data_IF_470698660280
#
_entry.id   IF_470698660280
#
_cell.length_a   1.000
_cell.length_b   1.000
_cell.length_c   1.000
_cell.angle_alpha   90.00
_cell.angle_beta   90.00
_cell.angle_gamma   90.00
#
_symmetry.space_group_name_H-M   'P 1'
#
loop_
_entity.id
_entity.type
_entity.pdbx_description
1 polymer ?
#
# COMPACT_ATOMS: atom_id res chain seq x y z
N UNK A 1 48.08 -33.23 -10.03
CA UNK A 1 46.31 -32.58 -10.40
C UNK A 1 45.69 -31.42 -9.93
N UNK A 2 45.52 -30.23 -10.67
CA UNK A 2 44.71 -29.86 -11.82
C UNK A 2 43.12 -30.03 -11.06
N UNK A 3 42.73 -28.76 -11.02
CA UNK A 3 41.03 -28.33 -10.72
C UNK A 3 41.03 -27.36 -9.52
N UNK A 4 40.38 -26.73 -9.63
CA UNK A 4 39.86 -25.89 -10.68
C UNK A 4 39.26 -24.28 -10.95
N UNK A 5 38.66 -24.16 -12.00
CA UNK A 5 38.88 -23.13 -12.17
C UNK A 5 37.95 -21.94 -11.42
N UNK A 6 38.10 -20.64 -11.15
CA UNK A 6 37.41 -19.67 -10.77
C UNK A 6 36.76 -18.77 -12.10
N UNK A 7 35.95 -19.02 -12.60
CA UNK A 7 34.93 -17.80 -13.15
C UNK A 7 34.74 -17.32 -12.89
N UNK A 8 34.46 -15.72 -13.64
CA UNK A 8 34.28 -14.65 -13.29
C UNK A 8 35.25 -13.65 -12.12
N UNK A 9 35.80 -12.77 -12.75
CA UNK A 9 36.33 -11.65 -12.07
C UNK A 9 35.81 -10.76 -11.91
N UNK A 10 34.15 -10.86 -11.24
CA UNK A 10 33.61 -9.59 -11.00
C UNK A 10 33.25 -9.94 -9.57
N UNK A 11 33.53 -11.12 -8.93
CA UNK A 11 32.69 -10.87 -7.67
C UNK A 11 33.34 -11.51 -6.66
N UNK A 12 34.70 -10.99 -6.84
CA UNK A 12 35.97 -11.46 -5.74
C UNK A 12 36.39 -9.65 -5.55
N UNK A 13 35.95 -8.65 -5.94
CA UNK A 13 35.93 -7.36 -5.54
C UNK A 13 35.60 -6.58 -4.50
N UNK A 14 34.37 -6.88 -3.64
CA UNK A 14 33.72 -6.36 -3.12
C UNK A 14 34.29 -6.80 -1.90
N UNK A 15 34.84 -7.31 -1.29
CA UNK A 15 35.63 -8.25 -0.22
C UNK A 15 36.47 -7.27 0.40
N UNK A 16 37.04 -6.53 -0.33
CA UNK A 16 38.51 -6.37 -0.58
C UNK A 16 38.68 -4.67 -0.34
N UNK A 17 37.78 -4.19 0.05
CA UNK A 17 37.66 -2.67 0.16
C UNK A 17 36.30 -2.60 0.90
N UNK A 18 36.77 -1.65 2.22
CA UNK A 18 35.54 -1.49 3.18
C UNK A 18 34.33 -0.57 3.38
N UNK A 19 34.23 -0.32 1.78
CA UNK A 19 33.24 -0.31 1.75
C UNK A 19 31.77 -1.26 2.26
N UNK A 20 30.70 -1.10 3.16
CA UNK A 20 29.55 -1.30 3.67
C UNK A 20 28.89 -1.57 1.98
N UNK A 21 28.49 -3.05 2.51
CA UNK A 21 28.19 -3.98 1.42
C UNK A 21 27.19 -3.56 0.57
N UNK A 22 27.60 -3.87 -0.92
CA UNK A 22 26.86 -3.32 -1.65
C UNK A 22 25.71 -4.75 -2.07
N UNK A 23 24.93 -4.28 -1.12
CA UNK A 23 23.96 -4.83 -0.33
C UNK A 23 22.64 -4.07 0.09
N UNK A 24 21.57 -4.94 -0.71
CA UNK A 24 19.77 -3.99 0.23
C UNK A 24 19.83 -4.21 1.67
N UNK A 25 20.04 -3.22 2.39
CA UNK A 25 20.30 -2.88 3.71
C UNK A 25 18.83 -3.75 4.40
N UNK A 26 19.26 -4.57 5.90
CA UNK A 26 18.36 -5.10 6.47
C UNK A 26 17.37 -4.42 6.94
N UNK A 27 15.83 -4.55 6.59
CA UNK A 27 14.63 -3.77 7.13
C UNK A 27 14.59 -3.29 6.24
N UNK A 28 15.44 -3.30 4.84
CA UNK A 28 14.20 -2.85 4.03
C UNK A 28 13.10 -3.43 3.36
N UNK A 29 11.86 -2.84 2.72
CA UNK A 29 10.72 -3.56 2.13
C UNK A 29 10.71 -3.46 1.02
N UNK A 30 10.71 -4.91 0.09
CA UNK A 30 10.13 -4.74 -1.13
C UNK A 30 9.19 -5.50 -1.84
N UNK A 31 8.25 -4.91 -2.86
CA UNK A 31 7.37 -5.62 -3.58
C UNK A 31 8.41 -6.60 -4.31
N UNK A 32 7.06 -7.86 -3.97
CA UNK A 32 7.80 -9.04 -4.66
C UNK A 32 6.64 -9.75 -5.89
N UNK A 33 6.44 -10.06 -6.76
CA UNK A 33 5.56 -10.77 -7.74
C UNK A 33 5.13 -12.14 -7.66
N UNK A 34 5.41 -12.74 -6.25
CA UNK A 34 5.09 -14.51 -5.68
C UNK A 34 5.02 -15.24 -7.15
N UNK A 35 3.14 -14.84 -7.58
CA UNK A 35 2.59 -15.81 -8.16
C UNK A 35 3.11 -15.23 -9.90
N UNK A 36 3.84 -14.66 -10.14
CA UNK A 36 4.46 -14.86 -11.48
C UNK A 36 4.79 -16.31 -12.01
N UNK A 37 4.35 -16.71 -13.16
CA UNK A 37 5.05 -17.67 -13.44
C UNK A 37 6.49 -17.36 -13.63
N UNK A 38 7.11 -18.97 -12.89
CA UNK A 38 8.51 -18.82 -12.74
C UNK A 38 9.52 -18.11 -12.14
N UNK A 39 8.52 -17.35 -11.14
CA UNK A 39 9.12 -16.74 -9.91
C UNK A 39 9.76 -17.86 -9.26
N UNK A 40 10.65 -17.00 -9.06
CA UNK A 40 11.92 -18.28 -7.98
C UNK A 40 11.16 -18.00 -6.51
N UNK A 41 11.70 -19.07 -5.67
CA UNK A 41 11.26 -19.12 -4.20
C UNK A 41 11.89 -17.72 -3.49
N UNK A 42 11.57 -17.76 -2.34
CA UNK A 42 11.82 -16.44 -1.49
C UNK A 42 13.24 -16.95 -0.56
N UNK A 43 14.18 -16.11 -1.06
CA UNK A 43 15.65 -16.14 0.25
C UNK A 43 15.41 -15.94 1.16
N UNK A 44 16.49 -17.41 1.74
CA UNK A 44 15.98 -17.43 3.71
C UNK A 44 16.67 -16.09 4.01
N UNK A 45 17.30 -14.93 3.44
CA UNK A 45 17.63 -13.82 4.09
C UNK A 45 16.10 -12.45 3.68
N UNK A 46 15.20 -12.96 3.62
CA UNK A 46 14.12 -12.19 3.67
C UNK A 46 12.76 -13.49 4.03
N UNK A 47 12.02 -12.73 4.15
CA UNK A 47 10.34 -13.25 5.11
C UNK A 47 9.35 -12.05 4.56
N UNK A 48 7.99 -13.22 4.24
CA UNK A 48 6.96 -12.08 3.89
C UNK A 48 6.41 -11.11 5.31
N UNK A 49 6.04 -10.08 4.98
CA UNK A 49 5.51 -9.12 5.68
C UNK A 49 3.66 -9.51 5.96
N UNK A 50 3.82 -10.83 6.88
CA UNK A 50 2.65 -11.38 7.16
C UNK A 50 2.21 -11.27 8.95
N UNK A 51 2.69 -10.22 9.50
CA UNK A 51 2.55 -9.78 10.79
C UNK A 51 2.86 -10.91 12.08
N UNK A 52 3.85 -12.11 11.36
CA UNK A 52 4.32 -13.23 12.20
C UNK A 52 5.74 -12.51 13.22
N UNK A 53 5.51 -13.47 13.99
CA UNK A 53 6.63 -13.39 15.00
C UNK A 53 7.90 -14.37 14.30
N UNK A 54 9.25 -13.05 13.95
CA UNK A 54 10.21 -13.87 13.68
C UNK A 54 11.13 -14.76 14.33
N UNK A 55 11.45 -16.34 14.06
CA UNK A 55 12.12 -17.23 14.56
C UNK A 55 13.00 -17.57 14.02
N UNK A 56 14.30 -16.51 13.91
CA UNK A 56 16.11 -16.78 13.26
C UNK A 56 16.76 -16.51 14.29
N UNK A 57 17.96 -17.13 15.05
CA UNK A 57 18.97 -15.93 15.96
C UNK A 57 19.74 -15.95 14.88
N UNK A 58 19.88 -15.63 13.97
CA UNK A 58 20.76 -14.87 13.05
C UNK A 58 20.68 -13.87 12.13
N UNK A 59 19.29 -13.40 12.44
CA UNK A 59 18.70 -11.92 12.03
C UNK A 59 18.52 -10.96 13.25
N UNK A 60 18.82 -9.96 13.23
CA UNK A 60 18.87 -9.01 14.19
C UNK A 60 17.51 -8.52 14.76
N UNK A 61 16.26 -9.68 13.42
CA UNK A 61 14.76 -9.19 14.56
C UNK A 61 14.49 -10.31 15.06
N UNK A 62 15.36 -11.25 15.32
CA UNK A 62 14.89 -12.55 16.41
C UNK A 62 14.09 -12.57 17.43
N UNK A 63 12.82 -12.91 17.29
CA UNK A 63 12.04 -12.08 18.23
C UNK A 63 10.89 -11.07 18.11
N UNK A 64 11.48 -10.80 17.18
CA UNK A 64 10.24 -9.38 16.66
C UNK A 64 9.02 -9.58 15.57
N UNK A 65 8.04 -8.94 16.09
CA UNK A 65 7.07 -8.93 15.21
C UNK A 65 7.70 -8.43 13.38
N UNK A 66 7.16 -9.48 12.71
CA UNK A 66 7.22 -8.57 11.24
C UNK A 66 5.98 -7.68 10.72
N UNK A 67 6.41 -6.56 10.18
CA UNK A 67 4.71 -5.95 9.86
C UNK A 67 3.78 -6.56 8.95
N UNK A 68 2.44 -7.06 9.26
CA UNK A 68 1.02 -7.26 8.73
C UNK A 68 0.87 -6.32 7.38
N UNK A 69 2.23 -6.44 6.58
CA UNK A 69 1.22 -5.43 5.01
C UNK A 69 0.41 -6.55 4.36
N UNK A 70 0.83 -8.02 4.18
CA UNK A 70 -0.03 -8.41 3.11
C UNK A 70 -1.53 -9.26 3.44
N UNK A 71 -1.53 -9.27 5.08
CA UNK A 71 -2.75 -9.93 5.58
C UNK A 71 -3.58 -8.67 5.27
N UNK A 72 -3.18 -7.42 5.76
CA UNK A 72 -3.73 -6.02 5.88
C UNK A 72 -3.91 -5.51 4.24
N UNK A 73 -3.54 -6.26 3.21
CA UNK A 73 -3.42 -5.36 2.13
C UNK A 73 -2.65 -4.00 2.39
N UNK A 74 -1.84 -3.38 3.06
CA UNK A 74 -1.18 -2.13 3.35
C UNK A 74 -0.95 -1.79 2.10
N UNK A 75 -0.47 -0.11 1.39
CA UNK A 75 -0.40 0.99 0.96
C UNK A 75 0.61 1.53 2.03
N UNK A 76 2.14 1.75 0.87
CA UNK A 76 3.81 2.37 2.21
C UNK A 76 3.38 4.21 1.68
N UNK A 77 4.01 4.76 2.38
CA UNK A 77 4.14 6.18 2.22
C UNK A 77 5.38 6.32 2.64
N UNK A 78 5.77 7.37 2.52
CA UNK A 78 7.41 8.06 3.13
C UNK A 78 6.98 9.01 4.45
N UNK A 79 7.73 8.24 5.59
CA UNK A 79 7.48 9.23 6.79
C UNK A 79 8.66 9.52 7.27
N UNK A 80 9.02 10.42 8.33
CA UNK A 80 10.41 10.22 9.35
C UNK A 80 10.83 9.28 9.95
N UNK A 81 9.70 8.97 10.89
CA UNK A 81 9.55 7.65 11.56
C UNK A 81 8.93 6.24 10.79
N UNK A 82 9.09 4.84 10.99
CA UNK A 82 8.47 3.73 9.89
C UNK A 82 7.95 3.56 11.02
N UNK A 83 6.64 2.26 10.49
CA UNK A 83 6.15 1.43 11.39
C UNK A 83 4.84 2.27 12.00
N UNK A 84 4.47 3.03 11.56
CA UNK A 84 3.02 3.77 11.80
C UNK A 84 2.26 3.33 10.67
N UNK A 85 1.15 2.78 11.04
CA UNK A 85 0.11 2.78 10.32
C UNK A 85 -1.44 3.74 11.03
N UNK A 86 -1.63 4.53 9.12
CA UNK A 86 -2.60 5.36 8.87
C UNK A 86 -3.92 4.91 8.30
N UNK A 87 -5.20 5.38 9.36
CA UNK A 87 -6.38 4.48 8.83
C UNK A 87 -6.51 4.86 7.54
N UNK A 88 -7.58 4.70 6.37
CA UNK A 88 -8.10 5.21 5.33
C UNK A 88 -8.86 6.22 5.42
N UNK A 89 -8.57 7.11 4.72
CA UNK A 89 -8.98 8.81 5.02
C UNK A 89 -9.16 9.31 3.60
N UNK A 90 -10.31 10.30 3.58
CA UNK A 90 -10.66 11.26 2.50
C UNK A 90 -10.64 12.96 2.66
N UNK A 91 -10.05 13.27 2.27
CA UNK A 91 -10.42 15.16 2.60
C UNK A 91 -11.33 15.08 2.57
N UNK A 92 -11.69 16.37 3.34
CA UNK A 92 -12.86 16.91 3.52
C UNK A 92 -13.29 17.54 2.29
N UNK A 93 -14.20 17.91 1.45
CA UNK A 93 -14.53 18.39 0.60
C UNK A 93 -16.29 19.22 0.77
N UNK A 94 -16.64 19.67 -0.08
CA UNK A 94 -18.01 20.08 -0.23
C UNK A 94 -18.54 20.29 -1.49
N UNK A 95 -20.19 19.60 -1.53
CA UNK A 95 -20.89 19.91 -2.97
C UNK A 95 -21.56 21.08 -2.67
N UNK A 96 -21.58 22.11 -3.95
CA UNK A 96 -22.75 23.25 -4.03
C UNK A 96 -23.82 22.15 -4.52
N UNK A 97 -24.91 22.26 -4.07
CA UNK A 97 -25.90 22.40 -4.78
C UNK A 97 -27.00 23.09 -5.30
N UNK A 98 -27.20 22.93 -7.04
CA UNK A 98 -27.94 23.86 -7.65
C UNK A 98 -29.18 23.49 -7.58
N UNK A 99 -30.57 24.50 -7.20
CA UNK A 99 -31.48 24.54 -7.63
C UNK A 99 -31.99 25.42 -8.74
N UNK A 100 -32.88 24.70 -9.30
CA UNK A 100 -34.07 24.95 -10.54
C UNK A 100 -34.65 25.61 -9.56
N UNK A 101 -35.12 26.82 -10.00
CA UNK A 101 -35.64 28.12 -9.07
C UNK A 101 -37.40 28.42 -9.84
N UNK A 102 -37.15 28.07 -11.06
CA UNK A 102 -37.88 28.24 -12.57
C UNK A 102 -38.30 27.10 -12.38
N UNK A 103 -39.24 26.09 -11.61
CA UNK A 103 -40.19 25.20 -12.10
C UNK A 103 -40.47 24.99 -13.11
N UNK A 104 -39.91 23.48 -13.74
CA UNK A 104 -40.07 23.19 -15.10
C UNK A 104 -41.81 23.01 -15.27
N UNK A 105 -41.91 23.66 -16.20
CA UNK A 105 -43.35 23.56 -16.80
C UNK A 105 -43.64 22.07 -17.54
N UNK A 106 -44.46 21.12 -16.94
CA UNK A 106 -44.38 19.84 -17.66
C UNK A 106 -44.47 18.90 -16.90
N UNK A 107 -44.42 18.92 -15.27
CA UNK A 107 -44.68 18.22 -14.30
C UNK A 107 -45.11 17.86 -13.30
N UNK A 108 -46.49 18.35 -13.30
CA UNK A 108 -47.72 19.11 -12.15
C UNK A 108 -47.26 19.18 -10.58
N UNK A 109 -46.16 19.79 -10.30
CA UNK A 109 -46.05 19.87 -9.02
C UNK A 109 -45.07 21.55 -9.34
N UNK A 110 -45.71 22.54 -9.40
CA UNK A 110 -45.77 24.02 -9.15
C UNK A 110 -44.92 24.29 -7.83
N UNK A 111 -43.60 24.26 -7.93
CA UNK A 111 -43.58 25.17 -6.89
C UNK A 111 -43.20 26.44 -6.83
N UNK A 112 -44.53 27.36 -6.56
CA UNK A 112 -44.83 28.57 -6.49
C UNK A 112 -43.37 29.52 -6.06
N UNK A 113 -42.56 30.51 -6.69
CA UNK A 113 -41.28 31.31 -6.16
C UNK A 113 -41.45 31.95 -4.56
N UNK A 114 -42.70 32.08 -4.94
CA UNK A 114 -42.78 33.10 -3.36
C UNK A 114 -43.89 33.41 -2.23
N UNK A 115 -44.28 32.42 -1.71
CA UNK A 115 -45.47 32.09 -0.45
C UNK A 115 -44.26 31.06 0.56
N UNK A 116 -43.31 31.97 1.53
CA UNK A 116 -43.27 31.13 2.77
C UNK A 116 -42.20 30.22 2.71
N UNK A 117 -41.06 30.20 3.44
CA UNK A 117 -40.08 28.78 3.72
C UNK A 117 -40.22 27.89 2.61
N UNK A 118 -39.78 28.12 1.38
CA UNK A 118 -39.10 26.69 0.98
C UNK A 118 -38.81 25.64 1.76
N UNK A 119 -39.55 24.95 2.29
CA UNK A 119 -38.63 23.50 3.02
C UNK A 119 -38.29 22.75 1.94
N UNK A 120 -36.96 22.68 2.04
CA UNK A 120 -36.18 21.68 1.29
C UNK A 120 -36.45 20.31 2.21
N UNK A 121 -37.22 19.49 1.67
CA UNK A 121 -37.57 17.88 1.92
C UNK A 121 -36.87 17.08 1.90
N UNK A 122 -35.27 17.42 2.04
CA UNK A 122 -34.16 17.02 1.87
C UNK A 122 -34.19 16.52 0.49
N UNK A 123 -32.71 16.88 0.01
CA UNK A 123 -32.14 15.71 -1.30
C UNK A 123 -31.60 14.62 -0.95
N UNK A 124 -32.23 13.66 -1.74
CA UNK A 124 -31.97 12.16 -1.47
C UNK A 124 -30.29 11.86 -2.00
N UNK A 125 -29.32 11.63 -1.78
CA UNK A 125 -28.24 11.38 -2.37
C UNK A 125 -28.12 9.47 -2.55
N UNK A 126 -27.58 9.05 -3.49
CA UNK A 126 -27.83 7.44 -4.29
C UNK A 126 -25.91 7.69 -3.39
N UNK A 127 -25.58 6.61 -2.34
CA UNK A 127 -24.35 6.30 -2.22
C UNK A 127 -23.98 5.59 -3.60
N UNK A 128 -22.75 5.86 -3.86
CA UNK A 128 -22.12 5.46 -5.20
C UNK A 128 -20.74 5.27 -4.42
N UNK A 129 -20.06 4.14 -4.38
CA UNK A 129 -18.96 3.59 -3.76
C UNK A 129 -18.66 1.61 -3.55
N UNK A 130 -17.50 1.50 -3.08
CA UNK A 130 -17.12 0.01 -2.30
C UNK A 130 -17.46 0.76 -0.84
N UNK A 131 -16.59 -0.31 -0.13
CA UNK A 131 -16.08 -0.33 1.18
C UNK A 131 -14.96 -0.01 1.43
N UNK A 132 -14.14 0.72 -0.02
CA UNK A 132 -12.52 0.77 0.54
C UNK A 132 -12.84 2.10 -0.56
N UNK A 133 -11.56 3.27 0.07
CA UNK A 133 -11.19 4.31 -1.02
C UNK A 133 -10.07 3.87 -1.10
N UNK A 134 -9.80 3.68 -3.11
CA UNK A 134 -8.14 3.44 -3.40
C UNK A 134 -8.23 3.75 -4.72
N UNK A 135 -7.02 4.16 -5.05
CA UNK A 135 -6.78 4.24 -6.97
C UNK A 135 -6.59 2.88 -7.28
N UNK A 136 -6.72 2.73 -8.82
CA UNK A 136 -6.60 1.41 -9.63
C UNK A 136 -4.66 1.24 -9.32
N UNK A 137 -4.79 -0.32 -8.52
CA UNK A 137 -4.01 -0.42 -8.05
C UNK A 137 -3.46 -1.95 -8.66
N UNK A 138 -2.07 -2.25 -8.55
CA UNK A 138 -2.31 -3.97 -8.16
C UNK A 138 -1.44 -4.63 -6.96
N UNK A 139 -2.03 -5.99 -6.71
CA UNK A 139 -1.36 -6.74 -5.25
C UNK A 139 0.09 -7.22 -5.69
N UNK A 140 1.04 -6.53 -4.60
CA UNK A 140 2.03 -7.66 -4.85
C UNK A 140 2.37 -8.54 -3.31
N UNK A 141 3.23 -9.04 -3.43
CA UNK A 141 3.60 -9.74 -1.63
C UNK A 141 4.63 -8.71 -1.09
N UNK A 142 4.55 -7.84 -0.47
CA UNK A 142 5.54 -7.45 0.63
C UNK A 142 6.87 -8.71 1.33
N UNK A 143 7.69 -8.37 1.13
CA UNK A 143 8.88 -9.02 1.35
C UNK A 143 9.83 -7.96 2.08
N UNK A 144 10.60 -8.67 3.63
CA UNK A 144 11.70 -7.63 4.58
C UNK A 144 12.90 -8.32 4.40
N UNK A 145 13.75 -7.81 4.28
CA UNK A 145 15.07 -8.02 4.37
C UNK A 145 16.03 -7.91 5.75
N UNK A 146 16.28 -10.02 6.50
CA UNK A 146 16.21 -9.91 7.84
C UNK A 146 17.28 -9.99 8.04
N UNK A 147 18.27 -10.69 7.00
CA UNK A 147 19.79 -10.86 7.05
C UNK A 147 20.36 -10.61 5.64
#
# INVERSE_FOLDING_TARGET
MIGGFFKSGIYKRLFDQGVAEVGVPIGSIQAWHKDLPNTPSLFSNWVQCDGQILNDIDSPYDGETIPDLNGQARFLRGAVSSGVDEAEDFKSHAHNITRDLVGSIGTGAEFAANKGVSDFVGATTVVAGGTETRPINMSVVWIIKVK
#
